data_IF_045996345713
#
_entry.id   IF_045996345713
#
_cell.length_a   1.000
_cell.length_b   1.000
_cell.length_c   1.000
_cell.angle_alpha   90.00
_cell.angle_beta   90.00
_cell.angle_gamma   90.00
#
_symmetry.space_group_name_H-M   'P 1'
#
loop_
_entity.id
_entity.type
_entity.pdbx_description
1 polymer ?
#
# COMPACT_ATOMS: atom_id res chain seq x y z
N UNK A 1 11.31 -32.71 -19.61
CA UNK A 1 11.35 -31.66 -17.80
C UNK A 1 10.58 -30.69 -17.57
N UNK A 2 9.10 -30.58 -17.56
CA UNK A 2 9.10 -29.24 -17.89
C UNK A 2 9.56 -28.37 -16.35
N UNK A 3 10.22 -27.42 -16.23
CA UNK A 3 10.63 -26.93 -15.28
C UNK A 3 9.41 -26.17 -14.66
N UNK A 4 8.63 -26.41 -13.14
CA UNK A 4 7.65 -25.63 -12.80
C UNK A 4 8.32 -23.95 -12.58
N UNK A 5 7.90 -23.23 -13.10
CA UNK A 5 7.86 -22.20 -13.04
C UNK A 5 7.70 -21.41 -11.33
N UNK A 6 8.24 -21.58 -10.66
CA UNK A 6 7.87 -21.38 -8.49
C UNK A 6 7.92 -19.72 -8.93
N UNK A 7 8.28 -18.88 -9.54
CA UNK A 7 8.17 -17.92 -9.49
C UNK A 7 6.57 -17.47 -9.79
N UNK A 8 6.24 -18.19 -10.24
CA UNK A 8 4.37 -17.65 -11.08
C UNK A 8 3.22 -17.91 -9.60
N UNK A 9 4.14 -18.56 -9.03
CA UNK A 9 3.30 -18.50 -7.59
C UNK A 9 3.30 -18.04 -6.49
N UNK A 10 4.68 -16.93 -6.68
CA UNK A 10 4.43 -15.83 -5.35
C UNK A 10 4.02 -15.07 -5.69
N UNK A 11 2.95 -14.86 -4.44
CA UNK A 11 2.17 -13.47 -4.06
C UNK A 11 3.05 -12.07 -4.54
N UNK A 12 2.63 -11.37 -5.12
CA UNK A 12 2.87 -9.99 -5.09
C UNK A 12 2.48 -9.28 -4.29
N UNK A 13 3.49 -8.19 -3.87
CA UNK A 13 2.94 -7.06 -3.09
C UNK A 13 3.90 -5.52 -3.71
N UNK A 14 3.12 -4.86 -3.77
CA UNK A 14 3.86 -3.20 -4.15
C UNK A 14 4.45 -2.53 -2.96
N UNK A 15 3.85 -3.08 -1.61
CA UNK A 15 5.07 -2.43 -0.56
C UNK A 15 6.12 -2.94 -0.47
N UNK A 16 6.85 -1.75 -0.22
CA UNK A 16 8.59 -2.10 0.02
C UNK A 16 8.74 -3.20 1.63
N UNK A 17 7.90 -2.42 2.37
CA UNK A 17 7.75 -3.36 3.67
C UNK A 17 7.99 -4.96 3.32
N UNK A 18 7.04 -5.18 2.58
CA UNK A 18 7.14 -7.18 2.63
C UNK A 18 7.57 -7.91 1.26
N UNK A 19 8.85 -6.53 1.25
CA UNK A 19 10.09 -7.25 0.30
C UNK A 19 10.71 -8.27 1.01
N UNK A 20 11.45 -9.20 0.46
CA UNK A 20 12.01 -10.39 0.78
C UNK A 20 13.27 -9.92 1.02
N UNK A 21 13.79 -9.73 2.98
CA UNK A 21 14.75 -9.46 3.33
C UNK A 21 14.40 -8.10 3.60
N UNK A 22 13.62 -7.40 3.76
CA UNK A 22 13.35 -6.12 4.12
C UNK A 22 13.86 -5.92 5.92
N UNK A 23 14.59 -4.65 5.50
CA UNK A 23 15.01 -4.55 7.05
C UNK A 23 14.78 -2.75 6.64
N UNK A 24 14.05 -2.08 7.85
CA UNK A 24 14.15 -0.50 7.87
C UNK A 24 15.71 0.12 8.03
N UNK A 25 15.86 1.29 7.59
CA UNK A 25 16.80 2.30 8.31
C UNK A 25 16.70 2.80 9.06
N UNK A 26 15.71 3.07 9.28
CA UNK A 26 15.22 3.43 11.12
C UNK A 26 13.60 3.52 11.32
N UNK A 27 12.96 3.67 12.72
CA UNK A 27 11.71 3.53 12.69
C UNK A 27 11.27 4.15 13.57
N UNK A 28 9.73 4.66 13.92
CA UNK A 28 9.66 5.38 15.21
C UNK A 28 8.02 4.87 15.14
N UNK A 29 7.70 5.41 16.39
CA UNK A 29 6.47 5.40 17.04
C UNK A 29 5.75 6.74 17.22
N UNK A 30 4.53 6.90 16.43
CA UNK A 30 3.84 8.44 17.25
C UNK A 30 3.45 7.83 18.13
N UNK A 31 2.64 7.07 18.57
CA UNK A 31 1.93 6.65 19.46
C UNK A 31 1.83 5.03 19.37
N UNK A 32 0.88 4.39 20.38
CA UNK A 32 0.69 2.86 19.96
C UNK A 32 0.35 2.47 19.26
N UNK A 33 -0.75 3.02 18.26
CA UNK A 33 -1.63 2.89 16.94
C UNK A 33 -0.39 3.01 15.59
N UNK A 34 0.26 3.82 15.60
CA UNK A 34 1.21 4.65 14.65
C UNK A 34 2.32 4.17 14.49
N UNK A 35 3.18 3.14 13.77
CA UNK A 35 4.25 3.28 13.44
C UNK A 35 5.07 3.92 11.80
N UNK A 36 5.73 4.28 12.36
CA UNK A 36 6.69 4.91 11.25
C UNK A 36 7.71 4.33 10.50
N UNK A 37 8.31 3.79 9.34
CA UNK A 37 9.20 2.75 9.22
C UNK A 37 10.02 3.68 7.53
N UNK A 38 11.26 3.88 7.58
CA UNK A 38 12.09 4.37 6.55
C UNK A 38 12.75 3.45 6.39
N UNK A 39 13.20 3.72 4.54
CA UNK A 39 14.01 2.82 3.80
C UNK A 39 14.97 3.76 2.86
N UNK A 40 16.05 3.86 2.65
CA UNK A 40 16.70 4.35 1.05
C UNK A 40 17.49 2.71 1.01
N UNK A 41 17.56 2.72 -0.47
CA UNK A 41 17.77 1.90 -1.54
C UNK A 41 18.07 2.74 -2.42
N UNK A 42 18.81 1.87 -3.56
CA UNK A 42 19.22 2.06 -5.20
C UNK A 42 17.93 2.42 -5.97
N UNK A 43 16.93 1.86 -5.42
CA UNK A 43 15.61 2.65 -6.00
C UNK A 43 15.17 3.91 -5.63
N UNK A 44 15.35 4.25 -4.18
CA UNK A 44 14.87 5.60 -3.84
C UNK A 44 14.46 5.42 -2.31
N UNK A 45 13.87 6.65 -2.02
CA UNK A 45 13.67 6.85 -0.43
C UNK A 45 12.21 6.25 -0.32
N UNK A 46 11.70 5.13 0.72
CA UNK A 46 10.54 4.99 1.06
C UNK A 46 10.03 5.33 2.69
N UNK A 47 8.79 5.54 3.15
CA UNK A 47 8.46 6.15 4.18
C UNK A 47 7.22 5.16 4.52
N UNK A 48 7.13 3.99 4.89
CA UNK A 48 6.07 2.86 5.42
C UNK A 48 4.94 3.66 6.86
N UNK A 49 4.26 4.23 6.76
CA UNK A 49 3.28 4.31 8.11
C UNK A 49 1.95 3.78 7.88
N UNK A 50 2.52 2.56 9.08
CA UNK A 50 1.46 1.96 9.36
C UNK A 50 0.57 2.29 10.35
N UNK A 51 -0.90 1.79 10.22
CA UNK A 51 -1.88 2.62 11.94
C UNK A 51 -2.86 1.39 11.84
N UNK A 52 -3.45 1.81 13.05
CA UNK A 52 -4.50 0.60 13.02
C UNK A 52 -5.65 0.96 12.58
N UNK A 53 -6.08 1.83 12.75
CA UNK A 53 -7.27 2.80 11.96
C UNK A 53 -7.63 3.99 11.41
N UNK A 54 -8.59 4.22 10.58
CA UNK A 54 -9.22 5.67 10.03
C UNK A 54 -10.18 6.41 10.45
N UNK A 55 -10.86 5.23 10.96
CA UNK A 55 -12.61 5.73 11.11
C UNK A 55 -12.37 6.39 12.26
N UNK A 56 -11.51 5.88 13.80
CA UNK A 56 -11.60 6.96 14.91
C UNK A 56 -11.14 8.19 14.42
N UNK A 57 -12.03 9.14 14.64
CA UNK A 57 -11.27 10.62 14.86
C UNK A 57 -10.06 11.16 14.92
N UNK A 58 -9.76 10.31 16.25
CA UNK A 58 -8.19 11.05 16.75
C UNK A 58 -7.53 10.00 16.19
N UNK A 59 -7.65 9.01 15.80
CA UNK A 59 -6.30 8.44 14.88
C UNK A 59 -6.40 9.07 13.96
N UNK A 60 -7.75 9.07 12.72
CA UNK A 60 -7.21 9.53 11.62
C UNK A 60 -6.71 10.99 11.62
N UNK A 61 -6.94 12.15 12.61
CA UNK A 61 -6.15 13.15 12.65
C UNK A 61 -4.67 13.16 12.92
N UNK A 62 -3.85 12.06 13.53
CA UNK A 62 -2.65 11.70 14.28
C UNK A 62 -2.21 11.14 12.88
N UNK A 63 -3.00 10.26 11.72
CA UNK A 63 -2.39 9.63 10.44
C UNK A 63 -2.31 10.83 9.40
N UNK A 64 -3.25 11.67 9.49
CA UNK A 64 -2.92 12.78 8.86
C UNK A 64 -1.61 13.54 9.00
N UNK A 65 -1.99 13.70 10.08
CA UNK A 65 -0.34 15.20 10.57
C UNK A 65 0.99 14.39 10.58
N UNK A 66 1.05 12.63 10.73
CA UNK A 66 2.15 12.08 10.63
C UNK A 66 2.55 11.93 8.65
N UNK A 67 1.51 11.74 7.77
CA UNK A 67 1.30 11.67 6.43
C UNK A 67 2.00 13.28 5.84
N UNK A 68 1.52 14.64 6.54
CA UNK A 68 1.95 15.77 6.10
C UNK A 68 3.23 15.88 6.69
N UNK A 69 3.97 15.67 7.58
CA UNK A 69 5.46 15.49 8.09
C UNK A 69 5.94 14.77 7.20
N UNK A 70 5.72 13.74 6.76
CA UNK A 70 6.39 12.58 6.06
C UNK A 70 6.63 13.15 4.75
N UNK A 71 5.27 13.97 4.39
CA UNK A 71 5.30 14.21 2.60
C UNK A 71 6.09 15.22 2.50
N UNK A 72 6.12 16.33 3.49
CA UNK A 72 6.67 17.41 3.70
C UNK A 72 8.53 16.92 3.15
N UNK A 73 9.17 16.32 4.50
CA UNK A 73 10.54 15.90 4.07
C UNK A 73 10.89 15.09 2.95
N UNK A 74 9.88 14.33 2.27
CA UNK A 74 10.04 14.35 0.99
C UNK A 74 10.41 14.93 -0.05
N UNK A 75 9.18 15.52 -0.43
CA UNK A 75 8.81 16.98 -1.17
C UNK A 75 9.93 17.91 -1.05
N UNK A 76 10.96 18.07 -0.16
CA UNK A 76 11.59 19.34 -0.19
C UNK A 76 11.07 20.38 -0.76
N UNK A 77 11.47 21.69 -1.00
CA UNK A 77 11.26 22.77 -1.38
C UNK A 77 10.16 23.04 -2.95
N UNK A 78 8.97 22.98 -2.57
CA UNK A 78 7.84 22.62 -3.33
C UNK A 78 7.85 24.38 -4.33
N UNK A 79 8.57 25.38 -3.74
CA UNK A 79 8.03 26.95 -4.19
C UNK A 79 8.51 26.99 -5.69
N UNK A 80 7.45 27.78 -6.41
CA UNK A 80 7.92 28.47 -7.53
C UNK A 80 7.83 27.08 -8.66
N UNK A 81 7.54 25.80 -7.90
CA UNK A 81 7.32 24.39 -9.08
C UNK A 81 6.15 24.52 -9.34
N UNK A 82 5.94 23.45 -11.04
CA UNK A 82 4.54 23.83 -11.39
C UNK A 82 4.04 22.27 -11.31
N UNK A 83 3.62 21.68 -10.22
CA UNK A 83 3.14 20.34 -9.80
C UNK A 83 2.22 20.07 -10.47
N UNK A 84 2.51 18.78 -10.57
CA UNK A 84 1.09 17.61 -11.27
C UNK A 84 0.54 16.90 -10.18
N UNK A 85 -0.90 16.93 -9.85
CA UNK A 85 -0.92 15.13 -8.91
C UNK A 85 -1.99 14.69 -9.43
N UNK A 86 -1.55 12.90 -9.73
CA UNK A 86 -2.21 12.07 -10.99
C UNK A 86 -2.85 11.13 -9.91
N UNK A 87 -3.87 10.61 -9.93
CA UNK A 87 -5.09 10.04 -9.64
C UNK A 87 -5.25 8.21 -10.31
N UNK A 88 -4.31 7.48 -9.93
CA UNK A 88 -4.00 6.29 -11.00
C UNK A 88 -5.32 5.46 -10.62
N UNK A 89 -5.66 4.27 -10.95
CA UNK A 89 -7.30 3.18 -11.09
C UNK A 89 -8.16 3.65 -11.39
N UNK A 90 -8.96 2.98 -11.34
CA UNK A 90 -10.45 2.74 -11.93
C UNK A 90 -11.38 3.68 -10.69
N UNK A 91 -12.02 4.19 -11.51
CA UNK A 91 -13.41 4.80 -10.28
C UNK A 91 -14.44 4.46 -10.24
N UNK A 92 -14.85 3.12 -11.08
CA UNK A 92 -15.96 2.47 -11.10
C UNK A 92 -15.63 1.01 -10.59
N UNK A 93 -13.99 0.94 -9.87
CA UNK A 93 -13.94 -0.43 -9.03
C UNK A 93 -13.77 0.63 -7.37
N UNK A 94 -14.77 0.42 -6.70
CA UNK A 94 -14.43 1.08 -5.69
C UNK A 94 -12.65 0.77 -4.83
N UNK A 95 -12.55 -0.55 -4.86
CA UNK A 95 -10.83 -0.82 -4.23
C UNK A 95 -9.93 -0.62 -5.16
N UNK A 96 -9.75 0.12 -6.50
CA UNK A 96 -9.16 1.29 -7.04
C UNK A 96 -9.57 2.34 -7.49
N UNK A 97 -10.33 2.99 -6.44
CA UNK A 97 -10.97 4.40 -6.67
C UNK A 97 -10.13 4.99 -5.57
N UNK A 98 -8.99 4.72 -5.35
CA UNK A 98 -8.40 5.65 -4.34
C UNK A 98 -7.47 6.83 -4.68
N UNK A 99 -6.86 6.78 -5.92
CA UNK A 99 -6.49 7.77 -6.85
C UNK A 99 -7.44 8.51 -7.38
N UNK A 100 -8.23 8.04 -7.71
CA UNK A 100 -9.43 9.04 -8.59
C UNK A 100 -10.14 9.80 -7.41
N UNK A 101 -10.53 9.29 -6.42
CA UNK A 101 -11.20 9.65 -5.10
C UNK A 101 -10.27 10.98 -4.48
N UNK A 102 -9.46 10.57 -4.28
CA UNK A 102 -8.22 11.55 -3.73
C UNK A 102 -7.88 12.82 -4.74
N UNK A 103 -7.73 12.71 -6.01
CA UNK A 103 -8.36 14.03 -6.69
C UNK A 103 -9.37 14.95 -6.76
N UNK A 104 -10.42 14.67 -6.26
CA UNK A 104 -11.64 15.01 -5.79
C UNK A 104 -11.36 15.74 -4.92
N UNK A 105 -10.52 15.98 -4.14
CA UNK A 105 -10.29 16.18 -2.68
C UNK A 105 -8.87 17.61 -3.13
N UNK A 106 -8.22 17.67 -4.20
CA UNK A 106 -7.01 18.48 -4.76
C UNK A 106 -7.38 20.10 -4.41
N UNK A 107 -6.63 20.84 -4.22
CA UNK A 107 -7.07 22.14 -4.39
C UNK A 107 -5.81 22.75 -5.66
N UNK A 108 -6.76 22.58 -7.20
CA UNK A 108 -5.96 23.19 -7.76
C UNK A 108 -5.93 24.29 -7.81
N UNK A 109 -5.08 25.02 -8.78
CA UNK A 109 -4.56 26.58 -8.98
C UNK A 109 -3.92 27.07 -9.54
N UNK A 110 -2.96 26.40 -10.98
CA UNK A 110 -3.09 26.70 -12.21
C UNK A 110 -3.53 27.32 -12.55
N UNK A 111 -4.66 27.24 -12.82
CA UNK A 111 -5.48 28.03 -13.63
C UNK A 111 -5.58 29.88 -13.14
N UNK A 112 -5.27 30.01 -11.82
CA UNK A 112 -5.12 31.26 -11.36
C UNK A 112 -3.88 31.85 -11.22
N UNK A 113 -3.02 30.88 -11.30
CA UNK A 113 -1.67 31.06 -11.73
C UNK A 113 -1.70 31.85 -13.32
N UNK A 114 -2.25 31.31 -13.91
CA UNK A 114 -2.16 31.77 -15.45
C UNK A 114 -2.94 33.24 -15.75
N UNK A 115 -3.77 33.43 -14.63
CA UNK A 115 -4.78 34.71 -14.35
C UNK A 115 -3.95 35.61 -13.77
N UNK A 116 -2.91 35.65 -13.41
CA UNK A 116 -1.95 36.68 -12.12
C UNK A 116 -2.82 36.35 -10.97
N UNK A 117 -3.95 36.21 -10.65
CA UNK A 117 -4.66 36.38 -9.34
C UNK A 117 -4.15 35.34 -8.62
N UNK A 118 -2.87 35.24 -7.95
CA UNK A 118 -2.90 34.22 -7.05
C UNK A 118 -2.19 35.37 -5.63
N UNK A 119 -2.44 34.80 -4.42
CA UNK A 119 -2.12 34.83 -3.46
C UNK A 119 -0.71 34.64 -2.80
N UNK A 120 0.09 34.87 -1.77
CA UNK A 120 1.41 34.49 -1.70
C UNK A 120 0.96 33.34 -0.72
N UNK A 121 1.51 32.08 -0.66
CA UNK A 121 1.35 30.90 0.15
C UNK A 121 0.76 29.91 -0.59
N UNK A 122 -0.06 29.92 -1.70
CA UNK A 122 -0.15 28.95 -3.25
C UNK A 122 0.91 28.89 -3.65
N UNK A 123 0.60 27.15 -3.77
CA UNK A 123 1.69 26.36 -4.74
C UNK A 123 0.81 26.14 -5.99
N UNK A 124 1.57 26.48 -7.67
CA UNK A 124 1.10 26.37 -8.75
C UNK A 124 0.94 24.06 -9.06
N UNK A 125 -0.58 23.97 -8.82
CA UNK A 125 -0.63 22.41 -8.58
C UNK A 125 -2.15 22.62 -9.59
N UNK A 126 -1.75 21.36 -10.98
CA UNK A 126 -2.84 20.90 -11.54
C UNK A 126 -3.20 19.32 -11.32
N UNK A 127 -3.99 18.75 -11.83
CA UNK A 127 -4.57 17.29 -11.07
C UNK A 127 -5.00 16.65 -12.60
N UNK A 128 -5.01 15.64 -12.35
CA UNK A 128 -5.10 14.69 -13.52
C UNK A 128 -5.97 13.24 -13.08
N UNK A 129 -6.90 12.20 -13.85
CA UNK A 129 -7.79 11.43 -13.46
C UNK A 129 -6.90 10.35 -14.91
N UNK A 130 -6.28 10.19 -15.22
CA UNK A 130 -5.95 9.21 -16.28
C UNK A 130 -7.44 8.30 -17.29
N UNK A 131 -7.23 7.20 -15.98
CA UNK A 131 -8.37 6.27 -16.06
C UNK A 131 -7.02 5.27 -16.03
N UNK A 132 -7.77 3.99 -16.28
CA UNK A 132 -6.92 2.86 -16.92
C UNK A 132 -7.17 2.62 -18.31
N UNK A 133 -6.05 1.95 -18.57
CA UNK A 133 -5.90 1.46 -20.10
C UNK A 133 -7.02 0.63 -20.89
N UNK A 134 -7.71 -0.12 -20.11
CA UNK A 134 -8.83 -1.15 -20.31
C UNK A 134 -10.30 0.00 -20.92
N UNK A 135 -9.98 1.12 -20.36
CA UNK A 135 -11.35 2.11 -20.60
C UNK A 135 -11.11 3.06 -21.81
N UNK A 136 -9.67 3.48 -21.33
CA UNK A 136 -9.26 4.51 -22.33
C UNK A 136 -8.28 4.32 -23.81
N UNK A 137 -8.15 3.03 -23.85
CA UNK A 137 -7.43 2.31 -24.97
C UNK A 137 -5.76 2.98 -25.34
N UNK A 138 -5.48 3.70 -23.79
CA UNK A 138 -4.38 4.48 -23.94
C UNK A 138 -3.09 4.08 -23.28
N UNK A 139 -2.04 4.22 -22.91
CA UNK A 139 -1.31 3.50 -22.23
C UNK A 139 -1.00 4.43 -20.85
N UNK A 140 -1.54 4.22 -19.41
CA UNK A 140 -1.42 5.68 -18.59
C UNK A 140 -0.22 6.12 -18.46
N UNK A 141 1.19 5.33 -18.27
CA UNK A 141 2.25 5.88 -18.29
C UNK A 141 2.56 6.95 -19.76
N UNK A 142 2.62 6.83 -20.97
CA UNK A 142 2.53 7.46 -21.96
C UNK A 142 1.40 9.08 -21.84
N UNK A 143 0.60 8.70 -21.69
CA UNK A 143 -0.70 9.78 -21.28
C UNK A 143 0.18 10.74 -20.33
N UNK A 144 1.03 10.38 -19.22
CA UNK A 144 1.24 10.98 -18.50
C UNK A 144 2.53 11.46 -18.25
N UNK A 145 3.39 11.24 -19.49
CA UNK A 145 4.60 11.60 -19.61
C UNK A 145 4.23 12.67 -20.87
N UNK A 146 3.21 12.70 -21.83
CA UNK A 146 2.90 13.44 -22.57
C UNK A 146 2.60 14.88 -21.69
N UNK A 147 1.28 14.49 -21.01
CA UNK A 147 1.09 15.59 -20.27
C UNK A 147 1.93 16.20 -19.19
N UNK A 148 3.20 15.35 -19.02
CA UNK A 148 4.24 16.75 -18.11
C UNK A 148 4.61 17.35 -19.05
N UNK A 149 5.60 16.70 -20.21
CA UNK A 149 5.93 17.33 -21.13
C UNK A 149 5.02 18.66 -21.49
N UNK A 150 3.99 18.48 -22.06
CA UNK A 150 2.86 19.81 -22.39
C UNK A 150 2.97 20.61 -21.53
N UNK A 151 2.58 20.64 -20.26
CA UNK A 151 2.52 21.67 -19.12
C UNK A 151 3.54 21.86 -18.74
N UNK A 152 4.61 21.12 -19.31
CA UNK A 152 6.02 22.03 -18.28
C UNK A 152 6.02 21.65 -16.95
N UNK A 153 5.75 20.38 -16.48
CA UNK A 153 5.71 20.43 -14.71
C UNK A 153 7.05 19.97 -14.18
N UNK A 154 7.38 20.50 -13.41
CA UNK A 154 8.58 19.97 -12.07
C UNK A 154 8.52 19.09 -11.07
N UNK A 155 7.43 18.79 -10.50
CA UNK A 155 6.92 17.68 -9.69
C UNK A 155 5.98 16.95 -10.37
N UNK A 156 5.77 15.45 -9.98
CA UNK A 156 4.88 15.22 -10.30
C UNK A 156 4.72 14.17 -8.99
N UNK A 157 3.44 14.18 -8.28
CA UNK A 157 2.56 13.17 -7.25
C UNK A 157 1.65 12.63 -8.00
N UNK A 158 1.90 10.66 -7.65
CA UNK A 158 0.74 10.21 -8.37
C UNK A 158 0.63 9.22 -7.00
N UNK A 159 -1.31 8.96 -6.94
CA UNK A 159 -1.48 8.07 -5.97
C UNK A 159 -2.57 7.22 -6.85
N UNK A 160 -1.96 6.20 -5.72
CA UNK A 160 -2.88 4.47 -6.46
C UNK A 160 -2.85 3.94 -4.97
N UNK A 161 -3.81 2.53 -5.74
CA UNK A 161 -3.96 1.77 -4.77
C UNK A 161 -3.17 0.21 -4.91
N UNK A 162 -2.88 0.28 -4.14
CA UNK A 162 -1.51 -0.95 -4.17
C UNK A 162 -2.49 -2.46 -3.67
N UNK A 163 -1.94 -3.53 -4.33
CA UNK A 163 -1.85 -4.86 -3.64
C UNK A 163 -0.91 -5.39 -2.02
N UNK A 164 -1.16 -5.88 -0.94
CA UNK A 164 -0.76 -6.42 -0.40
C UNK A 164 -0.24 -7.90 -0.14
N UNK A 165 0.18 -8.24 0.47
CA UNK A 165 1.14 -9.38 0.37
C UNK A 165 0.35 -10.05 2.08
N UNK A 166 -0.19 -9.12 3.05
CA UNK A 166 -0.41 -9.15 4.33
C UNK A 166 -2.08 -8.40 4.48
N UNK A 167 -2.94 -9.46 5.07
CA UNK A 167 -4.68 -8.99 5.28
C UNK A 167 -3.94 -7.96 6.30
N UNK A 168 -3.09 -8.01 6.94
CA UNK A 168 -2.97 -6.90 8.24
C UNK A 168 -2.58 -5.51 7.94
N UNK A 169 -1.98 -4.97 6.33
CA UNK A 169 -1.95 -4.04 5.82
C UNK A 169 -2.96 -3.40 4.96
N UNK A 170 -3.89 -3.96 4.55
CA UNK A 170 -5.08 -3.62 3.81
C UNK A 170 -5.54 -2.30 4.58
N UNK A 171 -5.84 -1.14 4.17
CA UNK A 171 -6.09 -0.11 4.48
C UNK A 171 -5.35 0.55 5.47
N UNK A 172 -4.77 -0.09 6.13
CA UNK A 172 -3.96 0.56 7.26
C UNK A 172 -2.55 1.06 7.16
N UNK A 173 -1.84 1.04 5.79
CA UNK A 173 -0.43 1.44 5.21
C UNK A 173 -0.81 2.67 4.36
N UNK A 174 0.03 3.44 4.64
CA UNK A 174 0.62 4.32 3.71
C UNK A 174 2.09 4.03 3.30
N UNK A 175 2.46 4.34 2.02
CA UNK A 175 3.44 4.41 1.88
C UNK A 175 3.93 5.54 0.85
N UNK A 176 4.88 5.94 0.95
CA UNK A 176 5.33 7.74 0.46
C UNK A 176 6.95 7.05 -0.42
N UNK A 177 6.81 7.20 -1.68
CA UNK A 177 8.38 7.14 -2.33
C UNK A 177 8.94 8.14 -3.32
N UNK A 178 9.71 7.82 -3.48
CA UNK A 178 10.66 9.32 -4.53
C UNK A 178 10.89 7.75 -5.70
N UNK A 179 11.17 6.58 -5.33
CA UNK A 179 11.89 5.39 -6.53
C UNK A 179 10.39 5.08 -7.42
N UNK A 180 9.32 6.09 -7.56
CA UNK A 180 8.45 5.93 -8.69
C UNK A 180 7.33 5.12 -8.11
N UNK A 181 6.32 4.35 -9.06
CA UNK A 181 5.19 3.33 -8.98
C UNK A 181 5.58 2.58 -10.89
N UNK A 182 4.84 1.51 -10.77
CA UNK A 182 4.68 0.59 -12.33
C UNK A 182 3.32 -0.03 -11.54
N UNK A 183 2.47 0.82 -12.03
CA UNK A 183 1.22 0.76 -11.83
C UNK A 183 0.64 -1.01 -12.25
N UNK A 184 -0.21 -1.27 -11.44
CA UNK A 184 -0.86 -2.85 -11.37
C UNK A 184 0.33 -4.00 -11.47
N UNK A 185 1.51 -3.92 -10.94
CA UNK A 185 2.25 -4.73 -10.64
C UNK A 185 2.33 -5.70 -9.92
N UNK A 186 1.35 -6.06 -8.57
CA UNK A 186 0.99 -6.15 -7.74
C UNK A 186 -0.07 -6.84 -8.05
N UNK A 187 -1.03 -6.68 -9.52
CA UNK A 187 -1.94 -8.10 -10.39
C UNK A 187 -1.59 -8.32 -11.34
N UNK A 188 -0.33 -8.58 -11.65
CA UNK A 188 -0.13 -9.38 -13.10
C UNK A 188 -0.06 -8.59 -13.78
N UNK A 189 -0.45 -7.27 -14.03
CA UNK A 189 -0.54 -6.35 -14.99
C UNK A 189 0.16 -5.16 -15.16
N UNK A 190 1.80 -5.42 -15.15
CA UNK A 190 2.70 -4.73 -15.10
C UNK A 190 2.40 -3.43 -16.86
N UNK A 191 2.30 -2.37 -16.11
CA UNK A 191 2.70 -1.27 -17.33
C UNK A 191 3.89 -0.30 -16.98
N UNK A 192 3.93 0.55 -18.07
CA UNK A 192 5.11 1.37 -18.29
C UNK A 192 4.86 1.88 -16.74
N UNK A 193 6.48 2.03 -16.39
CA UNK A 193 7.39 2.57 -15.29
C UNK A 193 6.75 4.46 -15.15
N UNK A 194 6.09 4.71 -14.10
CA UNK A 194 5.81 6.51 -13.67
C UNK A 194 7.28 6.86 -12.54
N UNK A 195 8.39 7.16 -13.08
CA UNK A 195 9.53 7.39 -12.20
C UNK A 195 10.67 8.35 -12.63
N UNK A 196 11.07 8.87 -12.19
CA UNK A 196 12.05 9.96 -12.40
C UNK A 196 13.00 9.34 -13.26
N UNK A 197 13.33 8.42 -13.66
CA UNK A 197 13.81 7.78 -14.79
C UNK A 197 13.39 8.00 -16.15
N UNK A 198 12.10 7.89 -16.09
CA UNK A 198 11.38 7.75 -17.02
C UNK A 198 11.07 9.07 -17.58
N UNK A 199 10.53 9.91 -16.85
CA UNK A 199 10.51 11.31 -17.12
C UNK A 199 10.91 12.44 -16.78
N UNK A 200 12.13 12.10 -16.41
CA UNK A 200 13.32 13.41 -15.99
C UNK A 200 13.12 14.37 -15.07
N UNK A 201 11.90 14.64 -14.21
CA UNK A 201 11.58 15.02 -13.26
C UNK A 201 11.41 14.30 -12.09
N UNK A 202 11.52 14.91 -10.96
CA UNK A 202 10.95 14.42 -9.74
C UNK A 202 9.87 13.45 -9.68
N UNK A 203 9.15 12.34 -9.43
CA UNK A 203 8.23 11.69 -8.79
C UNK A 203 8.20 11.16 -7.71
N UNK A 204 7.01 11.55 -7.06
CA UNK A 204 6.53 11.21 -5.64
C UNK A 204 5.14 10.40 -5.10
N UNK A 205 5.48 9.04 -5.23
CA UNK A 205 4.47 7.74 -5.46
C UNK A 205 3.61 7.65 -3.69
N UNK A 206 2.98 8.11 -3.87
CA UNK A 206 1.49 7.38 -2.65
C UNK A 206 0.60 6.55 -2.68
N UNK A 207 0.66 5.43 -1.80
CA UNK A 207 0.19 4.12 -2.22
C UNK A 207 -0.47 3.65 -1.14
N UNK A 208 -1.64 3.20 -1.24
CA UNK A 208 -2.15 2.62 0.19
C UNK A 208 -2.72 0.97 -0.38
N UNK A 209 -2.32 -0.02 0.19
CA UNK A 209 -2.60 -1.31 0.05
C UNK A 209 -4.62 -1.55 0.17
N UNK A 210 -5.19 -1.70 -0.84
CA UNK A 210 -6.96 -2.27 -0.59
C UNK A 210 -7.29 -3.18 -1.33
N UNK A 211 -6.61 -4.43 -1.97
CA UNK A 211 -6.97 -5.41 -1.78
C UNK A 211 -5.45 -6.89 -1.42
N UNK A 212 -5.80 -7.83 -1.28
CA UNK A 212 -4.99 -8.88 -1.04
C UNK A 212 -5.22 -10.27 -2.25
N UNK A 213 -4.30 -11.01 -2.41
CA UNK A 213 -5.23 -12.11 -3.28
C UNK A 213 -5.59 -13.25 -2.17
N UNK A 214 -6.37 -13.86 -2.57
CA UNK A 214 -6.76 -15.16 -1.77
C UNK A 214 -6.43 -15.67 -1.15
N UNK A 215 -5.61 -16.52 -2.14
CA UNK A 215 -4.38 -17.47 -1.82
C UNK A 215 -3.53 -16.83 -0.51
N UNK A 216 -3.20 -15.30 -0.13
CA UNK A 216 -2.56 -14.85 0.98
C UNK A 216 -3.52 -15.13 1.82
N UNK A 217 -4.67 -15.24 1.88
CA UNK A 217 -5.42 -15.32 3.36
C UNK A 217 -5.46 -16.84 3.91
N UNK A 218 -6.01 -17.81 2.97
CA UNK A 218 -5.75 -18.92 3.10
C UNK A 218 -4.20 -19.41 3.81
N UNK A 219 -2.90 -18.56 3.03
CA UNK A 219 -1.93 -18.93 3.67
C UNK A 219 -1.32 -18.60 4.99
N UNK A 220 -1.75 -17.53 4.99
CA UNK A 220 -1.74 -16.99 5.99
C UNK A 220 -2.71 -17.39 7.65
N UNK A 221 -4.04 -17.89 7.35
CA UNK A 221 -5.32 -18.99 8.01
C UNK A 221 -4.44 -19.97 8.46
N UNK A 222 -3.57 -20.78 7.42
CA UNK A 222 -2.87 -22.25 7.41
C UNK A 222 -1.90 -21.78 8.22
N UNK A 223 -1.02 -20.79 8.09
CA UNK A 223 0.59 -20.52 9.18
C UNK A 223 -0.51 -20.22 10.50
N UNK A 224 -1.21 -19.48 10.52
CA UNK A 224 -2.03 -19.25 11.81
C UNK A 224 -2.09 -20.49 12.69
N UNK A 225 -2.88 -21.38 12.18
CA UNK A 225 -3.42 -22.54 12.34
C UNK A 225 -2.33 -23.43 13.35
N UNK A 226 -1.30 -23.68 12.42
CA UNK A 226 0.32 -24.43 12.89
C UNK A 226 0.67 -23.62 14.16
N UNK A 227 0.31 -22.10 13.98
CA UNK A 227 1.13 -21.91 15.72
C UNK A 227 0.19 -21.72 16.70
N UNK A 228 -1.01 -22.46 16.46
CA UNK A 228 -2.29 -22.22 16.95
C UNK A 228 -1.82 -23.71 17.53
N UNK A 229 -1.70 -24.79 17.23
CA UNK A 229 -1.48 -26.20 17.34
C UNK A 229 -0.30 -26.44 17.76
N UNK A 230 0.71 -26.01 17.63
CA UNK A 230 2.47 -25.87 18.39
C UNK A 230 2.28 -25.25 19.91
N UNK A 231 1.32 -23.90 20.09
CA UNK A 231 1.10 -23.73 21.06
C UNK A 231 0.13 -24.52 22.04
N UNK A 232 -0.74 -25.30 21.44
CA UNK A 232 -1.52 -26.02 22.37
C UNK A 232 -0.56 -27.50 22.61
N UNK A 233 0.16 -27.76 21.89
CA UNK A 233 0.96 -28.93 22.35
C UNK A 233 1.86 -29.39 23.46
N UNK A 234 2.55 -27.89 22.83
CA UNK A 234 3.53 -26.72 24.33
C UNK A 234 2.95 -26.73 25.67
N UNK A 235 1.47 -26.36 25.60
CA UNK A 235 1.36 -26.33 26.99
C UNK A 235 0.05 -27.27 27.19
N UNK A 236 0.25 -28.50 26.61
CA UNK A 236 -0.74 -29.71 27.18
C UNK A 236 -0.59 -30.13 28.72
N UNK A 237 0.69 -30.13 29.48
CA UNK A 237 0.81 -30.15 30.26
C UNK A 237 0.62 -29.43 31.09
N UNK A 238 0.50 -27.89 31.15
CA UNK A 238 0.53 -26.78 31.64
C UNK A 238 -0.69 -26.76 32.80
N UNK A 239 -0.64 -26.63 34.01
CA UNK A 239 -1.28 -26.57 34.85
C UNK A 239 -2.54 -25.27 34.99
N UNK A 240 -1.69 -24.11 34.72
CA UNK A 240 -2.10 -22.82 34.87
C UNK A 240 -3.20 -22.73 33.51
N UNK A 241 -3.41 -23.18 32.46
CA UNK A 241 -3.90 -22.55 31.17
C UNK A 241 -5.14 -23.97 31.31
N UNK A 242 -5.24 -24.35 32.29
CA UNK A 242 -7.03 -25.50 32.13
C UNK A 242 -7.60 -24.82 33.63
N UNK A 243 -7.09 -23.74 34.02
CA UNK A 243 -7.93 -22.86 35.19
C UNK A 243 -8.27 -21.89 35.05
N UNK A 244 -7.81 -21.22 33.65
CA UNK A 244 -7.88 -20.13 33.47
C UNK A 244 -8.76 -20.01 31.51
N UNK A 245 -9.96 -18.95 31.98
CA UNK A 245 -10.83 -19.06 30.55
C UNK A 245 -9.53 -18.61 29.68
N UNK A 246 -9.72 -19.37 28.33
CA UNK A 246 -9.13 -18.89 27.31
C UNK A 246 -9.06 -17.43 26.63
N UNK A 247 -7.66 -17.17 26.79
CA UNK A 247 -7.82 -15.59 26.79
C UNK A 247 -7.61 -15.84 24.94
N UNK A 248 -7.89 -14.82 24.56
CA UNK A 248 -7.98 -14.94 23.10
C UNK A 248 -6.68 -14.54 22.82
N UNK A 249 -5.60 -15.46 22.73
CA UNK A 249 -3.91 -15.54 22.25
C UNK A 249 -3.87 -15.18 20.93
N UNK A 250 -3.23 -13.81 20.66
CA UNK A 250 -2.59 -13.39 19.56
C UNK A 250 -1.19 -14.37 18.79
N UNK A 251 -1.22 -15.52 18.24
CA UNK A 251 0.02 -16.24 17.45
C UNK A 251 0.56 -15.47 16.60
N UNK A 252 0.40 -14.70 15.76
CA UNK A 252 1.07 -13.64 14.91
C UNK A 252 2.32 -13.36 15.16
N UNK A 253 2.68 -12.73 16.52
CA UNK A 253 3.72 -12.48 16.36
C UNK A 253 4.82 -13.44 17.49
N UNK A 254 4.16 -14.42 17.62
CA UNK A 254 4.89 -15.94 18.78
C UNK A 254 5.87 -16.32 17.61
N UNK A 255 7.16 -16.55 17.54
CA UNK A 255 8.09 -17.75 16.47
C UNK A 255 7.87 -18.99 17.33
N UNK A 256 6.75 -19.67 17.19
CA UNK A 256 6.36 -20.59 17.62
C UNK A 256 6.51 -21.67 16.34
N UNK A 257 6.70 -22.46 16.01
CA UNK A 257 6.60 -23.38 14.79
C UNK A 257 6.90 -25.11 15.43
N UNK A 258 5.99 -25.55 14.58
CA UNK A 258 5.43 -26.78 14.69
C UNK A 258 7.12 -28.06 14.17
N UNK A 259 7.50 -28.76 14.93
CA UNK A 259 8.07 -29.82 14.08
C UNK A 259 7.39 -30.51 13.31
N UNK A 260 8.97 -30.47 11.80
CA UNK A 260 8.06 -31.21 10.95
C UNK A 260 7.58 -33.11 11.52
N UNK A 261 8.21 -33.46 12.20
CA UNK A 261 7.78 -34.81 12.40
C UNK A 261 5.90 -34.74 13.18
N UNK A 262 6.10 -33.70 13.89
CA UNK A 262 4.24 -32.93 14.63
C UNK A 262 3.33 -32.63 13.36
N UNK A 263 4.03 -31.60 12.11
CA UNK A 263 3.37 -31.49 11.34
C UNK A 263 3.08 -32.77 10.49
N UNK A 264 3.46 -33.80 10.16
CA UNK A 264 3.12 -34.76 9.64
C UNK A 264 2.44 -35.68 10.20
N UNK A 265 2.63 -35.80 11.71
CA UNK A 265 1.38 -36.23 12.29
C UNK A 265 -0.03 -35.66 12.56
N UNK A 266 -0.03 -34.36 12.74
CA UNK A 266 -1.41 -33.54 12.82
C UNK A 266 -1.89 -33.25 11.49
N UNK A 267 -1.28 -33.33 10.23
CA UNK A 267 -1.50 -33.08 8.95
C UNK A 267 -1.68 -33.97 8.18
N UNK A 268 -0.96 -35.19 8.29
CA UNK A 268 -0.82 -35.92 6.94
C UNK A 268 0.05 -35.86 6.06
N UNK A 269 -0.13 -36.01 4.76
CA UNK A 269 0.74 -35.82 3.44
C UNK A 269 0.78 -34.16 3.71
N UNK A 270 0.09 -33.84 3.76
CA UNK A 270 -0.37 -31.60 3.98
C UNK A 270 1.18 -31.21 4.53
N UNK A 271 1.11 -31.76 6.08
CA UNK A 271 2.31 -31.78 6.80
C UNK A 271 3.68 -31.48 6.45
N UNK A 272 4.19 -32.60 5.28
CA UNK A 272 5.33 -32.97 4.72
C UNK A 272 5.65 -32.08 3.47
N UNK A 273 4.34 -31.03 2.42
CA UNK A 273 4.30 -30.43 1.41
C UNK A 273 5.90 -28.76 2.33
N UNK A 274 7.00 -28.27 1.56
CA UNK A 274 7.27 -27.14 1.95
C UNK A 274 6.14 -25.99 1.60
N UNK A 275 6.53 -24.99 2.07
CA UNK A 275 5.91 -23.93 1.90
C UNK A 275 5.05 -23.14 0.73
N UNK A 276 6.09 -23.72 -0.33
CA UNK A 276 6.23 -23.18 -1.95
C UNK A 276 5.25 -24.07 -2.68
N UNK A 277 5.21 -25.60 -2.27
CA UNK A 277 4.34 -26.06 -2.32
C UNK A 277 2.79 -26.41 -2.17
N UNK A 278 2.57 -25.76 -0.80
CA UNK A 278 1.33 -25.43 -0.46
C UNK A 278 0.89 -24.00 -0.88
N UNK A 279 1.66 -23.09 -0.93
CA UNK A 279 0.95 -22.23 -1.80
C UNK A 279 0.81 -22.67 -3.02
N UNK A 280 1.37 -23.45 -4.21
CA UNK A 280 0.93 -23.43 -5.26
C UNK A 280 0.03 -24.21 -5.02
N UNK A 281 -0.61 -25.14 -4.18
CA UNK A 281 -1.80 -25.88 -3.85
C UNK A 281 -2.65 -24.78 -3.67
N UNK A 282 -2.79 -23.98 -2.62
CA UNK A 282 -3.72 -22.90 -2.57
C UNK A 282 -3.79 -22.09 -3.80
N UNK A 283 -2.99 -21.73 -4.29
CA UNK A 283 -3.11 -20.79 -5.91
C UNK A 283 -4.05 -21.80 -6.73
N UNK A 284 -3.46 -22.84 -6.77
CA UNK A 284 -4.46 -24.04 -7.86
C UNK A 284 -5.90 -24.19 -7.72
N UNK A 285 -6.49 -24.17 -6.45
CA UNK A 285 -7.50 -23.90 -5.86
C UNK A 285 -8.09 -23.31 -5.88
N UNK A 286 -7.59 -22.13 -6.05
CA UNK A 286 -8.05 -20.68 -5.58
C UNK A 286 -8.73 -19.65 -6.91
N UNK A 287 -7.38 -20.12 -7.67
CA UNK A 287 -7.70 -19.45 -9.38
C UNK A 287 -8.12 -20.67 -10.09
N UNK A 288 -8.98 -20.95 -10.69
CA UNK A 288 -9.28 -21.89 -11.41
C UNK A 288 -9.54 -21.51 -12.44
N UNK A 289 -9.01 -21.76 -13.77
CA UNK A 289 -8.57 -20.86 -15.53
C UNK A 289 -8.27 -19.90 -15.51
N UNK A 290 -6.92 -19.39 -14.55
CA UNK A 290 -6.52 -18.45 -14.07
C UNK A 290 -7.24 -17.01 -14.01
N UNK A 291 -7.63 -17.23 -13.05
CA UNK A 291 -8.72 -16.03 -12.36
C UNK A 291 -8.52 -16.05 -11.31
N UNK A 292 -7.51 -15.00 -11.14
CA UNK A 292 -6.89 -14.38 -9.57
C UNK A 292 -7.89 -13.46 -9.24
N UNK A 293 -8.14 -14.23 -7.82
CA UNK A 293 -9.28 -13.99 -7.05
C UNK A 293 -8.58 -12.63 -6.10
N UNK A 294 -9.00 -11.21 -5.94
CA UNK A 294 -8.52 -10.53 -5.22
C UNK A 294 -9.86 -10.20 -4.25
N UNK A 295 -9.18 -9.76 -2.95
CA UNK A 295 -10.09 -9.64 -1.89
C UNK A 295 -9.76 -8.59 -1.17
N UNK A 296 -11.19 -7.77 -0.79
CA UNK A 296 -10.95 -6.65 -0.05
C UNK A 296 -12.30 -6.50 1.57
N UNK A 297 -11.72 -5.13 2.03
CA UNK A 297 -13.12 -5.15 3.12
C UNK A 297 -14.47 -4.83 2.81
N UNK A 298 -15.55 -5.76 3.70
CA UNK A 298 -16.76 -5.21 3.36
C UNK A 298 -16.72 -3.44 3.39
N UNK A 299 -16.19 -3.13 4.18
CA UNK A 299 -16.51 -1.59 4.33
C UNK A 299 -15.45 -0.62 3.49
N UNK A 300 -15.43 -1.10 2.48
CA UNK A 300 -14.00 -0.76 1.78
C UNK A 300 -14.73 0.63 1.25
N UNK A 301 -15.75 0.90 0.66
CA UNK A 301 -16.56 2.22 0.47
C UNK A 301 -16.11 3.20 1.01
N UNK A 302 -16.29 3.15 2.38
CA UNK A 302 -16.55 4.42 3.37
C UNK A 302 -14.99 4.84 3.95
N UNK A 303 -14.10 3.67 3.37
CA UNK A 303 -12.35 3.35 3.84
C UNK A 303 -11.83 4.53 2.83
N UNK A 304 -12.29 3.81 1.38
CA UNK A 304 -11.76 4.52 0.36
C UNK A 304 -12.02 5.95 0.50
N UNK A 305 -13.45 6.07 0.78
CA UNK A 305 -13.89 7.96 1.27
C UNK A 305 -12.90 8.55 2.19
N UNK A 306 -12.80 7.83 3.44
CA UNK A 306 -11.77 8.79 4.08
C UNK A 306 -10.12 8.45 3.94
N UNK A 307 -9.85 7.69 3.61
CA UNK A 307 -8.24 7.75 3.00
C UNK A 307 -7.94 9.12 1.83
N UNK A 308 -8.59 8.59 0.87
CA UNK A 308 -8.27 9.53 -0.41
C UNK A 308 -9.02 11.40 0.44
N UNK A 309 -10.18 11.19 1.44
CA UNK A 309 -9.70 12.52 2.17
C UNK A 309 -8.73 12.98 3.08
N UNK A 310 -8.07 12.08 3.20
CA UNK A 310 -6.72 12.02 4.10
C UNK A 310 -6.09 12.67 3.78
N UNK A 311 -5.36 11.84 2.50
CA UNK A 311 -4.53 11.79 1.45
C UNK A 311 -4.44 13.08 0.73
N UNK A 312 -5.63 14.00 0.63
CA UNK A 312 -6.11 14.85 -0.49
C UNK A 312 -5.72 15.74 0.35
N UNK A 313 -6.68 16.36 1.42
CA UNK A 313 -5.83 17.34 2.25
C UNK A 313 -4.60 17.34 2.92
N UNK A 314 -3.90 16.09 3.58
CA UNK A 314 -2.46 16.14 3.54
C UNK A 314 -1.46 16.55 2.56
N UNK A 315 -1.81 16.44 1.21
CA UNK A 315 -1.44 16.66 -0.43
C UNK A 315 -1.56 18.64 -0.45
N UNK A 316 -2.42 19.10 0.18
CA UNK A 316 -2.81 20.02 -0.02
C UNK A 316 -2.40 21.34 1.13
N UNK A 317 -1.72 20.24 2.08
CA UNK A 317 -1.19 21.24 3.39
C UNK A 317 0.42 21.07 3.44
N UNK A 318 0.40 20.44 2.54
CA UNK A 318 1.77 20.18 2.01
C UNK A 318 2.07 21.10 0.91
N UNK A 319 1.49 21.24 0.17
CA UNK A 319 2.34 21.99 -0.81
C UNK A 319 1.53 23.28 -0.86
N UNK A 320 0.85 24.05 -0.05
CA UNK A 320 0.01 24.67 0.29
C UNK A 320 0.27 25.74 1.41
N UNK A 321 1.30 26.94 1.30
CA UNK A 321 1.73 27.43 2.82
C UNK A 321 0.75 27.98 3.27
N UNK A 322 -0.23 28.84 2.75
CA UNK A 322 -1.34 29.60 3.43
C UNK A 322 -2.32 28.47 4.47
N UNK A 323 -2.35 27.18 4.70
CA UNK A 323 -2.91 26.35 5.48
C UNK A 323 -1.83 25.79 6.62
N UNK A 324 -0.70 26.48 6.84
CA UNK A 324 0.27 26.31 7.63
C UNK A 324 0.21 27.52 8.66
N UNK A 325 -0.73 28.82 8.09
CA UNK A 325 -0.57 29.75 8.87
C UNK A 325 -1.62 30.30 9.40
N UNK A 326 -2.23 29.29 9.77
CA UNK A 326 -3.32 29.26 10.98
C UNK A 326 -4.08 28.27 11.72
N UNK A 327 -2.41 28.49 12.90
CA UNK A 327 -2.47 28.15 14.15
C UNK A 327 -3.59 29.39 15.33
#
# INVERSE_FOLDING_TARGET
MHTIDLEKYKCRTDLVVEGDGYKSDSSYRVNKNILVEKRNDSSGRYVTISFLDVTDKDNYKMVEKTFITELKEILGDVKDKKILVVGLGNYKSTPDALGPDTINNILVTRHLFSLGEVEDGYSNVCSFKPGVTGVTGIETSELINNLVSFLEIDLLIVIDALAARSIERINRTIQISDAGISPGSGVYNSRGEISTKTLNIPVIAIGVPTIVEATVIVSDTFNYMLKHFSYKLENINNPKLKLVMEDKQDYREQKISLSDSDRGKILGMLGTLSKSELDKLFYEVLTPINFNMMVTPKEIDFIIEKLSMLIGNGINKSLHDVFNTTN
#
